data_IF_192924778960
#
_entry.id   IF_192924778960
#
_cell.length_a   1.000
_cell.length_b   1.000
_cell.length_c   1.000
_cell.angle_alpha   90.00
_cell.angle_beta   90.00
_cell.angle_gamma   90.00
#
_symmetry.space_group_name_H-M   'P 1'
#
loop_
_entity.id
_entity.type
_entity.pdbx_description
1 polymer ?
#
# COMPACT_ATOMS: atom_id res chain seq x y z
N UNK A 1 66.76 -30.35 -33.39
CA UNK A 1 65.08 -30.97 -32.52
C UNK A 1 65.51 -30.23 -31.42
N UNK A 2 64.10 -29.00 -31.43
CA UNK A 2 63.98 -28.88 -29.64
C UNK A 2 62.59 -28.41 -30.09
N UNK A 3 61.64 -29.39 -29.77
CA UNK A 3 60.07 -28.82 -30.02
C UNK A 3 59.84 -29.00 -28.91
N UNK A 4 59.05 -27.38 -28.51
CA UNK A 4 58.59 -27.33 -27.13
C UNK A 4 57.94 -25.12 -27.39
N UNK A 5 56.98 -25.21 -28.49
CA UNK A 5 56.38 -24.07 -28.37
C UNK A 5 55.02 -24.56 -27.66
N UNK A 6 54.86 -24.80 -26.30
CA UNK A 6 53.81 -25.40 -26.02
C UNK A 6 52.67 -23.79 -26.11
N UNK A 7 51.10 -23.83 -26.31
CA UNK A 7 50.81 -23.06 -26.95
C UNK A 7 50.07 -22.36 -25.64
N UNK A 8 50.61 -21.09 -25.10
CA UNK A 8 49.24 -20.68 -24.11
C UNK A 8 48.40 -19.47 -25.08
N UNK A 9 47.10 -20.84 -24.85
CA UNK A 9 45.65 -20.36 -25.14
C UNK A 9 45.06 -19.57 -24.18
N UNK A 10 44.94 -18.28 -23.99
CA UNK A 10 44.36 -17.60 -22.79
C UNK A 10 42.55 -17.84 -23.09
N UNK A 11 42.09 -18.63 -22.00
CA UNK A 11 40.78 -18.89 -21.79
C UNK A 11 39.71 -17.70 -22.75
N UNK A 12 38.83 -17.38 -23.69
CA UNK A 12 37.94 -16.22 -23.64
C UNK A 12 37.14 -16.50 -22.37
N UNK A 13 37.44 -14.79 -21.80
CA UNK A 13 36.67 -13.98 -21.23
C UNK A 13 34.94 -14.18 -21.32
N UNK A 14 34.42 -15.31 -20.82
CA UNK A 14 32.97 -15.44 -21.42
C UNK A 14 32.19 -14.25 -20.78
N UNK A 15 31.37 -13.93 -21.20
CA UNK A 15 30.12 -12.55 -20.42
C UNK A 15 29.69 -12.90 -19.49
N UNK A 16 29.35 -12.01 -18.25
CA UNK A 16 28.61 -12.62 -17.15
C UNK A 16 27.68 -12.89 -17.95
N UNK A 17 26.73 -14.08 -17.61
CA UNK A 17 25.23 -14.09 -17.74
C UNK A 17 24.79 -13.61 -16.60
N UNK A 18 23.64 -13.40 -17.21
CA UNK A 18 22.06 -12.63 -16.15
C UNK A 18 21.83 -13.68 -15.20
N UNK A 19 21.81 -13.45 -13.84
CA UNK A 19 21.21 -14.77 -12.91
C UNK A 19 19.41 -14.74 -13.27
N UNK A 20 18.54 -14.07 -13.69
CA UNK A 20 17.42 -14.11 -13.85
C UNK A 20 17.18 -14.16 -15.10
N UNK A 21 16.26 -14.66 -16.39
CA UNK A 21 15.73 -14.12 -17.77
C UNK A 21 15.87 -12.47 -18.00
N UNK A 22 16.20 -12.48 -19.18
CA UNK A 22 15.88 -11.12 -19.72
C UNK A 22 14.78 -10.98 -20.83
N UNK A 23 13.65 -11.00 -19.90
CA UNK A 23 12.61 -10.44 -20.89
C UNK A 23 12.00 -9.70 -20.64
N UNK A 24 11.59 -9.24 -22.22
CA UNK A 24 11.34 -7.55 -22.46
C UNK A 24 9.94 -7.64 -22.12
N UNK A 25 10.18 -6.23 -21.86
CA UNK A 25 8.74 -5.05 -21.01
C UNK A 25 7.60 -5.05 -22.28
N UNK A 26 6.43 -5.11 -21.57
CA UNK A 26 5.70 -5.11 -22.57
C UNK A 26 5.38 -3.15 -22.90
N UNK A 27 5.14 -3.28 -23.88
CA UNK A 27 4.23 -1.99 -24.23
C UNK A 27 5.07 -0.17 -24.06
N UNK A 28 6.20 -0.49 -23.36
CA UNK A 28 6.98 0.89 -23.26
C UNK A 28 6.59 1.97 -24.30
N UNK A 29 6.27 2.75 -24.01
CA UNK A 29 5.58 4.22 -24.90
C UNK A 29 4.58 4.06 -25.46
N UNK A 30 2.90 3.03 -24.86
CA UNK A 30 2.16 2.95 -25.50
C UNK A 30 1.23 3.12 -24.38
N UNK A 31 0.15 3.25 -24.09
CA UNK A 31 -0.99 3.66 -22.91
C UNK A 31 -0.72 2.36 -22.05
N UNK A 32 -0.53 1.59 -22.87
CA UNK A 32 -0.81 -0.10 -22.42
C UNK A 32 0.21 -0.76 -21.68
N UNK A 33 1.50 0.39 -21.50
CA UNK A 33 3.01 -0.09 -20.75
C UNK A 33 2.57 -1.23 -19.66
N UNK A 34 3.12 -2.13 -19.45
CA UNK A 34 3.23 -3.26 -18.47
C UNK A 34 3.84 -2.52 -16.92
N UNK A 35 2.93 -2.86 -15.80
CA UNK A 35 3.48 -2.72 -14.61
C UNK A 35 4.64 -3.49 -14.16
N UNK A 36 5.20 -2.33 -12.95
CA UNK A 36 6.59 -3.86 -12.80
C UNK A 36 6.41 -5.05 -11.83
N UNK A 37 4.22 -4.70 -11.37
CA UNK A 37 4.52 -6.00 -10.40
C UNK A 37 3.97 -7.11 -11.20
N UNK A 38 3.27 -6.59 -12.63
CA UNK A 38 2.74 -7.86 -13.77
C UNK A 38 4.48 -8.42 -14.27
N UNK A 39 5.21 -7.60 -14.47
CA UNK A 39 6.91 -8.00 -14.87
C UNK A 39 6.89 -8.87 -14.36
N UNK A 40 7.36 -8.93 -13.12
CA UNK A 40 7.99 -9.63 -11.56
C UNK A 40 7.12 -10.55 -11.72
N UNK A 41 5.72 -10.99 -12.03
CA UNK A 41 4.54 -12.14 -12.39
C UNK A 41 5.00 -12.75 -13.45
N UNK A 42 5.49 -11.99 -14.37
CA UNK A 42 5.61 -13.22 -15.72
C UNK A 42 7.29 -13.59 -15.44
N UNK A 43 8.48 -12.76 -14.84
CA UNK A 43 10.15 -13.09 -14.89
C UNK A 43 9.53 -14.40 -13.64
N UNK A 44 8.67 -14.29 -12.31
CA UNK A 44 8.64 -15.54 -11.44
C UNK A 44 8.08 -16.91 -12.37
N UNK A 45 6.96 -16.48 -13.60
CA UNK A 45 5.94 -17.75 -14.36
C UNK A 45 7.39 -18.18 -15.41
N UNK A 46 8.17 -17.19 -15.81
CA UNK A 46 9.31 -17.80 -17.10
C UNK A 46 10.39 -19.11 -15.97
N UNK A 47 10.51 -18.46 -14.59
CA UNK A 47 11.36 -19.09 -13.83
C UNK A 47 10.36 -20.51 -12.89
N UNK A 48 9.51 -20.76 -12.93
CA UNK A 48 7.99 -21.48 -12.82
C UNK A 48 8.60 -21.91 -11.21
N UNK A 49 8.73 -20.45 -11.13
CA UNK A 49 8.02 -19.73 -9.80
C UNK A 49 6.95 -19.16 -9.15
N UNK A 50 6.81 -18.99 -7.89
CA UNK A 50 6.05 -18.10 -7.50
C UNK A 50 6.43 -16.44 -7.29
N UNK A 51 6.08 -15.64 -7.74
CA UNK A 51 6.78 -14.13 -7.40
C UNK A 51 6.97 -13.91 -5.85
N UNK A 52 6.14 -14.58 -4.97
CA UNK A 52 7.08 -14.73 -3.28
C UNK A 52 8.43 -15.49 -3.10
N UNK A 53 8.56 -16.15 -3.72
CA UNK A 53 9.86 -16.92 -4.00
C UNK A 53 11.11 -16.40 -4.45
N UNK A 54 11.06 -15.41 -5.58
CA UNK A 54 11.59 -14.76 -6.42
C UNK A 54 11.97 -13.70 -5.71
N UNK A 55 10.99 -12.68 -5.15
CA UNK A 55 11.03 -11.91 -4.03
C UNK A 55 12.20 -11.80 -2.75
N UNK A 56 11.80 -13.48 -1.99
CA UNK A 56 12.43 -14.22 -1.21
C UNK A 56 14.02 -14.04 -1.28
N UNK A 57 13.81 -14.73 -2.63
CA UNK A 57 15.21 -15.30 -2.76
C UNK A 57 16.64 -14.63 -3.36
N UNK A 58 15.59 -13.83 -4.23
CA UNK A 58 16.60 -13.24 -5.14
C UNK A 58 16.65 -11.91 -5.31
N UNK A 59 15.72 -11.08 -4.69
CA UNK A 59 15.17 -9.97 -4.75
C UNK A 59 16.13 -9.04 -3.02
N UNK A 60 15.38 -9.86 -2.05
CA UNK A 60 15.38 -9.42 -0.82
C UNK A 60 16.87 -9.39 -0.51
N UNK A 61 18.26 -10.30 -0.44
CA UNK A 61 19.19 -10.19 -0.38
C UNK A 61 19.89 -8.86 -1.12
N UNK A 62 19.67 -8.28 -1.90
CA UNK A 62 20.04 -6.77 -2.65
C UNK A 62 19.84 -6.01 -2.15
N UNK A 63 18.29 -6.22 -1.64
CA UNK A 63 17.20 -5.13 -0.97
C UNK A 63 18.26 -4.59 0.52
N UNK A 64 18.95 -6.12 1.53
CA UNK A 64 18.66 -6.14 2.42
C UNK A 64 19.52 -5.08 3.41
N UNK A 65 19.65 -4.24 2.90
CA UNK A 65 20.31 -3.18 3.71
C UNK A 65 19.74 -1.81 4.16
N UNK A 66 18.09 -1.61 3.76
CA UNK A 66 17.07 0.00 3.82
C UNK A 66 16.36 -0.91 4.25
N UNK A 67 15.54 -2.23 4.75
CA UNK A 67 14.29 -2.56 4.85
C UNK A 67 13.72 -3.26 5.89
N UNK A 68 15.00 -3.88 6.56
CA UNK A 68 14.84 -4.74 7.73
C UNK A 68 14.12 -6.62 7.35
N UNK A 69 15.14 -7.42 8.10
CA UNK A 69 14.07 -8.64 7.72
C UNK A 69 13.04 -8.39 8.34
N UNK A 70 11.55 -7.90 7.64
CA UNK A 70 10.50 -7.85 7.92
C UNK A 70 9.61 -8.92 7.10
N UNK A 71 8.88 -9.78 7.72
CA UNK A 71 7.82 -10.88 7.22
C UNK A 71 7.26 -10.20 6.09
N UNK A 72 7.32 -11.20 4.76
CA UNK A 72 7.11 -10.78 3.40
C UNK A 72 5.81 -10.69 3.15
N UNK A 73 4.97 -11.40 4.19
CA UNK A 73 3.43 -11.03 4.48
C UNK A 73 2.97 -9.39 4.82
N UNK A 74 4.06 -8.98 5.84
CA UNK A 74 3.72 -7.64 5.77
C UNK A 74 3.62 -6.34 5.06
N UNK A 75 4.39 -6.72 3.97
CA UNK A 75 4.89 -6.18 2.64
C UNK A 75 3.61 -6.25 1.37
N UNK A 76 2.79 -7.07 1.93
CA UNK A 76 2.05 -7.49 0.81
C UNK A 76 1.20 -6.51 0.27
N UNK A 77 0.46 -5.95 1.36
CA UNK A 77 -0.61 -4.77 1.26
C UNK A 77 0.17 -3.10 0.76
N UNK A 78 1.17 -3.31 0.73
CA UNK A 78 2.06 -2.11 0.33
C UNK A 78 2.44 -2.17 -1.19
N UNK A 79 2.67 -3.59 -1.51
CA UNK A 79 2.86 -3.45 -3.57
C UNK A 79 2.82 -2.84 -4.03
N UNK A 80 1.33 -2.29 -4.14
CA UNK A 80 0.83 -1.40 -4.65
C UNK A 80 2.46 -0.24 -5.20
N UNK A 81 2.71 0.37 -3.91
CA UNK A 81 3.75 1.19 -4.17
C UNK A 81 5.05 0.65 -4.87
N UNK A 82 5.41 -0.72 -5.35
CA UNK A 82 6.34 -0.84 -6.13
C UNK A 82 6.07 -0.41 -7.95
N UNK A 83 4.92 0.09 -7.91
CA UNK A 83 4.53 0.76 -9.24
C UNK A 83 4.78 2.38 -9.11
N UNK A 84 4.74 2.39 -8.20
CA UNK A 84 4.88 4.31 -7.75
C UNK A 84 5.66 5.51 -7.84
N UNK A 85 6.26 5.94 -7.64
CA UNK A 85 7.49 7.04 -7.16
C UNK A 85 8.68 7.24 -6.26
N UNK A 86 8.11 6.03 -5.18
CA UNK A 86 9.17 6.75 -4.36
C UNK A 86 10.00 5.63 -4.25
N UNK A 87 10.84 5.57 -3.59
CA UNK A 87 12.79 4.92 -3.26
C UNK A 87 12.44 3.03 -3.27
N UNK A 88 11.36 2.80 -2.52
CA UNK A 88 11.09 0.97 -2.80
C UNK A 88 10.51 0.65 -4.74
N UNK A 89 10.65 1.97 -5.00
CA UNK A 89 10.07 1.14 -6.79
C UNK A 89 11.86 1.24 -7.25
N UNK A 90 12.39 2.41 -6.89
CA UNK A 90 13.53 2.88 -7.43
C UNK A 90 14.59 1.45 -7.37
N UNK A 91 14.47 1.10 -5.94
CA UNK A 91 15.72 0.08 -5.29
C UNK A 91 15.14 -1.05 -6.11
N UNK A 92 13.68 -1.82 -5.87
CA UNK A 92 13.51 -3.19 -6.66
C UNK A 92 14.14 -2.61 -8.47
N UNK A 93 13.62 -1.79 -9.53
CA UNK A 93 14.26 -1.35 -10.64
C UNK A 93 15.93 -1.88 -10.30
N UNK A 94 16.02 -1.05 -9.79
CA UNK A 94 17.91 -1.35 -9.82
C UNK A 94 17.95 -2.91 -9.43
N UNK A 95 17.75 -3.71 -8.72
CA UNK A 95 17.62 -4.66 -8.02
C UNK A 95 17.80 -5.89 -9.24
N UNK A 96 16.42 -5.81 -9.98
CA UNK A 96 15.90 -6.27 -11.07
C UNK A 96 16.39 -5.94 -12.49
N UNK A 97 17.15 -5.01 -12.56
CA UNK A 97 17.76 -4.63 -14.19
C UNK A 97 19.29 -5.40 -13.73
N UNK A 98 19.91 -5.24 -12.33
CA UNK A 98 21.09 -6.26 -12.11
C UNK A 98 21.26 -7.78 -12.59
N UNK A 99 19.85 -8.16 -12.03
CA UNK A 99 19.92 -9.44 -12.01
C UNK A 99 19.32 -10.10 -13.79
N UNK A 100 18.78 -9.40 -14.72
CA UNK A 100 18.05 -9.51 -15.75
C UNK A 100 18.99 -9.00 -16.98
N UNK A 101 19.68 -7.95 -16.18
CA UNK A 101 20.45 -7.11 -17.46
C UNK A 101 19.19 -6.59 -17.83
N UNK A 102 18.33 -6.19 -17.65
CA UNK A 102 17.27 -5.25 -18.95
C UNK A 102 17.18 -3.94 -18.47
N UNK A 103 17.26 -3.11 -19.25
CA UNK A 103 16.99 -2.18 -19.19
C UNK A 103 15.53 -1.30 -19.27
N UNK A 104 15.72 -0.17 -19.10
CA UNK A 104 14.60 0.63 -19.04
C UNK A 104 13.13 0.54 -18.41
N UNK A 105 13.25 -0.18 -17.07
CA UNK A 105 12.12 -0.61 -15.47
C UNK A 105 11.64 -0.03 -15.30
N UNK A 106 12.51 1.30 -15.19
CA UNK A 106 12.09 2.35 -14.75
C UNK A 106 10.60 3.31 -15.37
N UNK A 107 10.42 2.47 -16.68
CA UNK A 107 9.10 3.10 -17.44
C UNK A 107 7.97 2.11 -17.03
N UNK A 108 8.04 0.74 -16.19
CA UNK A 108 7.25 -0.08 -15.80
C UNK A 108 6.50 0.48 -14.54
N UNK A 109 6.78 2.18 -13.89
CA UNK A 109 6.42 2.51 -12.94
C UNK A 109 6.16 3.93 -13.35
N UNK A 110 5.95 4.73 -12.08
CA UNK A 110 5.72 6.13 -12.05
C UNK A 110 6.77 7.26 -11.55
N UNK A 111 7.70 6.66 -11.53
CA UNK A 111 9.27 7.01 -11.40
C UNK A 111 9.49 8.27 -11.78
N UNK A 112 9.30 8.53 -13.23
CA UNK A 112 9.51 9.42 -14.45
C UNK A 112 8.57 10.56 -13.81
N UNK A 113 7.73 10.36 -13.58
CA UNK A 113 6.67 11.25 -12.80
C UNK A 113 6.63 11.78 -11.21
N UNK A 114 8.04 11.14 -10.35
CA UNK A 114 7.75 11.44 -9.05
C UNK A 114 7.91 13.17 -8.79
N UNK A 115 8.47 14.13 -9.58
CA UNK A 115 8.48 15.41 -9.08
C UNK A 115 7.05 16.18 -9.49
N UNK A 116 5.89 15.40 -10.15
CA UNK A 116 4.67 16.42 -10.03
C UNK A 116 3.83 15.40 -9.62
N UNK A 117 3.64 14.06 -9.23
CA UNK A 117 2.71 13.04 -8.86
C UNK A 117 2.75 13.24 -7.10
N UNK A 118 2.03 13.72 -6.12
CA UNK A 118 2.05 13.41 -4.51
C UNK A 118 1.89 12.27 -4.63
N UNK A 119 2.53 11.51 -3.77
CA UNK A 119 2.56 9.79 -3.14
C UNK A 119 0.88 9.49 -2.75
N UNK A 120 0.56 10.59 -1.95
CA UNK A 120 -0.74 9.79 -1.19
C UNK A 120 -1.87 9.70 -2.25
N UNK A 121 -2.38 8.69 -2.52
CA UNK A 121 -3.97 7.63 -2.64
C UNK A 121 -3.60 7.75 -4.70
N UNK A 122 -2.95 8.19 -4.93
CA UNK A 122 -2.21 8.01 -6.38
C UNK A 122 -2.06 6.31 -7.09
N UNK A 123 -1.90 5.17 -6.46
CA UNK A 123 -1.88 3.34 -6.59
C UNK A 123 -3.26 3.29 -6.12
N UNK A 124 -3.85 2.49 -6.17
CA UNK A 124 -4.60 1.24 -6.01
C UNK A 124 -3.91 0.62 -4.68
N UNK A 125 -4.65 0.00 -3.96
CA UNK A 125 -4.34 -0.81 -2.68
C UNK A 125 -4.61 -1.96 -3.21
N UNK A 126 -5.64 -2.41 -4.01
CA UNK A 126 -6.06 -3.81 -4.95
C UNK A 126 -5.96 -3.92 -5.35
N UNK A 127 -5.58 -5.25 -6.62
CA UNK A 127 -5.77 -5.11 -7.85
C UNK A 127 -6.55 -5.13 -8.53
N UNK A 128 -6.46 -3.91 -9.57
CA UNK A 128 -7.54 -3.88 -10.25
C UNK A 128 -7.17 -4.23 -12.00
N UNK A 129 -8.40 -5.08 -12.80
CA UNK A 129 -8.57 -5.40 -14.07
C UNK A 129 -9.36 -5.90 -14.81
N UNK A 130 -8.90 -5.55 -15.99
CA UNK A 130 -10.32 -5.91 -17.09
C UNK A 130 -11.01 -7.35 -17.27
N UNK A 131 -11.40 -8.24 -17.00
CA UNK A 131 -11.68 -9.53 -17.31
C UNK A 131 -11.96 -9.93 -18.94
N UNK A 132 -12.12 -8.82 -19.14
CA UNK A 132 -12.53 -9.12 -20.93
C UNK A 132 -11.09 -8.98 -21.98
N UNK A 133 -10.19 -8.35 -21.07
CA UNK A 133 -8.93 -8.25 -21.43
C UNK A 133 -8.02 -9.48 -21.45
N UNK A 134 -7.99 -9.72 -20.48
CA UNK A 134 -7.78 -11.17 -19.96
C UNK A 134 -8.05 -12.25 -20.94
N UNK A 135 -9.51 -12.34 -21.31
CA UNK A 135 -9.71 -13.21 -22.25
C UNK A 135 -9.27 -13.11 -23.48
N UNK A 136 -9.43 -11.80 -24.39
CA UNK A 136 -9.17 -11.74 -25.50
C UNK A 136 -7.78 -11.72 -25.34
N UNK A 137 -6.64 -11.05 -25.20
CA UNK A 137 -5.42 -12.15 -25.25
C UNK A 137 -5.15 -13.32 -24.80
N UNK A 138 -5.59 -14.23 -24.01
CA UNK A 138 -5.75 -15.46 -23.82
C UNK A 138 -6.36 -16.09 -24.87
N UNK A 139 -8.00 -15.91 -25.34
CA UNK A 139 -8.26 -16.60 -26.74
C UNK A 139 -6.81 -16.20 -28.05
N UNK A 140 -6.47 -14.92 -27.79
CA UNK A 140 -5.57 -14.68 -29.67
C UNK A 140 -4.05 -15.14 -28.89
N UNK A 141 -4.27 -16.43 -28.34
CA UNK A 141 -2.53 -16.44 -27.68
C UNK A 141 -1.65 -15.38 -27.48
N UNK A 142 -2.20 -14.19 -27.12
CA UNK A 142 -1.51 -13.65 -26.80
C UNK A 142 -0.66 -13.17 -25.47
N UNK A 143 0.32 -12.21 -24.51
CA UNK A 143 0.84 -12.83 -23.69
C UNK A 143 -0.20 -11.79 -22.55
N UNK A 144 -0.30 -12.25 -21.17
CA UNK A 144 -1.83 -11.64 -20.54
C UNK A 144 -0.80 -10.96 -19.64
N UNK A 145 -0.97 -9.70 -19.17
CA UNK A 145 -0.16 -8.77 -18.68
C UNK A 145 -0.92 -7.80 -18.10
N UNK A 146 -0.18 -7.10 -17.31
CA UNK A 146 -1.00 -6.21 -16.13
C UNK A 146 -0.74 -4.89 -16.98
N UNK A 147 -1.40 -3.90 -17.49
CA UNK A 147 -1.25 -2.49 -17.49
C UNK A 147 -0.81 -1.59 -15.99
N UNK A 148 0.38 -0.64 -16.35
CA UNK A 148 0.52 0.53 -15.47
C UNK A 148 -0.81 0.61 -15.14
N UNK A 149 -1.07 1.10 -16.29
CA UNK A 149 -2.56 1.90 -16.41
C UNK A 149 -3.92 1.71 -15.28
N UNK A 150 -3.42 0.60 -14.88
CA UNK A 150 -5.03 -0.15 -13.98
C UNK A 150 -4.17 -0.15 -12.76
N UNK A 151 -3.12 0.02 -12.19
CA UNK A 151 -2.69 0.29 -11.20
C UNK A 151 -3.11 2.25 -10.19
N UNK A 152 -3.26 2.85 -11.26
CA UNK A 152 -3.57 4.16 -11.14
C UNK A 152 -5.14 4.35 -10.43
N UNK A 153 -5.40 5.02 -9.02
CA UNK A 153 -6.73 5.10 -8.65
C UNK A 153 -7.51 5.87 -8.97
N UNK A 154 -7.13 6.66 -9.73
CA UNK A 154 -8.10 7.49 -10.80
C UNK A 154 -8.60 6.69 -11.82
N UNK A 155 -8.41 5.46 -12.58
CA UNK A 155 -8.40 4.85 -13.26
C UNK A 155 -9.22 4.32 -13.12
N UNK A 156 -10.94 3.89 -13.50
CA UNK A 156 -11.63 2.72 -13.14
C UNK A 156 -12.54 2.73 -14.57
N UNK A 157 -11.85 2.74 -15.70
CA UNK A 157 -12.51 2.11 -16.57
C UNK A 157 -11.49 1.28 -17.39
N UNK A 158 -11.49 0.44 -18.26
CA UNK A 158 -10.87 0.01 -19.23
C UNK A 158 -11.21 0.77 -20.58
N UNK A 159 -9.82 1.07 -21.44
CA UNK A 159 -10.04 1.90 -22.85
C UNK A 159 -11.10 1.28 -23.77
N UNK A 160 -10.20 -0.53 -23.50
CA UNK A 160 -10.20 -1.12 -24.68
C UNK A 160 -12.20 -1.70 -24.96
N UNK A 161 -12.52 -2.11 -23.77
CA UNK A 161 -13.47 -2.70 -23.41
C UNK A 161 -14.67 -1.47 -22.96
N UNK A 162 -14.32 -0.29 -22.54
CA UNK A 162 -15.04 0.48 -22.09
C UNK A 162 -16.33 0.25 -21.19
N UNK A 163 -15.38 -0.27 -19.83
CA UNK A 163 -16.08 -1.22 -18.76
C UNK A 163 -15.24 -0.98 -17.83
N UNK A 164 -15.97 -0.59 -16.59
CA UNK A 164 -15.51 -0.82 -15.70
C UNK A 164 -14.23 -1.68 -14.86
N UNK A 165 -13.59 -1.32 -14.02
CA UNK A 165 -12.44 -2.55 -13.70
C UNK A 165 -12.72 -3.23 -12.46
N UNK A 166 -12.39 -4.53 -12.72
CA UNK A 166 -13.01 -5.19 -11.38
C UNK A 166 -11.87 -5.04 -10.42
N UNK A 167 -12.21 -5.30 -9.05
CA UNK A 167 -11.39 -5.71 -7.97
C UNK A 167 -11.76 -6.73 -7.16
N UNK A 168 -12.64 -7.46 -7.40
CA UNK A 168 -13.03 -8.41 -6.64
C UNK A 168 -12.83 -9.88 -7.34
N UNK A 169 -12.61 -11.38 -6.67
CA UNK A 169 -12.60 -12.03 -7.58
C UNK A 169 -13.74 -12.28 -8.06
N UNK A 170 -14.39 -12.75 -8.58
CA UNK A 170 -15.35 -13.95 -9.63
C UNK A 170 -16.17 -14.93 -8.59
N UNK A 171 -15.40 -15.77 -7.91
CA UNK A 171 -14.96 -16.90 -8.09
C UNK A 171 -15.31 -17.18 -6.81
N UNK A 172 -14.22 -16.29 -5.81
CA UNK A 172 -14.34 -16.36 -4.58
C UNK A 172 -14.59 -14.93 -3.96
N UNK A 173 -14.95 -14.25 -4.38
CA UNK A 173 -15.26 -13.02 -4.49
C UNK A 173 -14.11 -12.04 -3.14
N UNK A 174 -13.29 -12.30 -3.07
CA UNK A 174 -12.08 -11.58 -2.04
C UNK A 174 -11.28 -10.79 -3.71
N UNK A 175 -11.04 -9.45 -2.59
CA UNK A 175 -9.70 -8.92 -3.49
C UNK A 175 -8.68 -9.55 -2.87
N UNK A 176 -7.62 -8.98 -4.37
CA UNK A 176 -6.16 -9.62 -4.30
C UNK A 176 -5.40 -8.50 -4.00
N UNK A 177 -4.25 -8.32 -3.61
CA UNK A 177 -3.14 -7.71 -3.31
C UNK A 177 -2.58 -7.57 -5.09
N UNK A 178 -2.06 -5.80 -5.37
CA UNK A 178 -1.24 -5.97 -6.45
C UNK A 178 -0.43 -6.71 -6.80
N UNK A 179 0.29 -6.72 -6.04
CA UNK A 179 1.18 -8.53 -6.19
C UNK A 179 1.21 -9.43 -4.99
N UNK A 180 0.90 -10.35 -5.17
CA UNK A 180 0.88 -11.59 -3.85
C UNK A 180 1.87 -12.66 -4.05
N UNK A 181 2.40 -13.41 -2.98
CA UNK A 181 3.07 -14.62 -3.32
C UNK A 181 2.60 -15.60 -4.19
N UNK A 182 1.36 -15.72 -4.58
CA UNK A 182 1.03 -16.58 -6.06
C UNK A 182 0.00 -15.81 -7.22
N UNK A 183 0.82 -14.13 -7.02
CA UNK A 183 0.47 -13.62 -7.83
C UNK A 183 0.76 -14.69 -9.39
N UNK A 184 0.12 -14.17 -10.52
CA UNK A 184 0.03 -14.99 -11.64
C UNK A 184 -1.18 -13.71 -12.64
N UNK A 185 -0.55 -13.34 -13.52
CA UNK A 185 -1.32 -12.53 -14.65
C UNK A 185 -2.42 -13.04 -14.95
N UNK A 186 -3.67 -12.80 -14.92
CA UNK A 186 -5.00 -13.34 -15.45
C UNK A 186 -6.00 -14.83 -14.33
N UNK A 187 -4.92 -14.81 -13.09
CA UNK A 187 -5.71 -16.08 -12.14
C UNK A 187 -5.65 -14.86 -10.78
N UNK A 188 -6.41 -15.14 -10.18
CA UNK A 188 -6.65 -15.06 -8.53
C UNK A 188 -5.57 -15.82 -7.73
N UNK A 189 -4.78 -14.48 -7.00
CA UNK A 189 -3.71 -15.00 -6.24
C UNK A 189 -4.13 -16.07 -4.44
N UNK A 190 -5.49 -15.72 -4.68
CA UNK A 190 -6.07 -16.92 -3.36
C UNK A 190 -6.57 -18.56 -3.90
N UNK A 191 -7.39 -18.35 -5.05
CA UNK A 191 -8.14 -19.38 -5.54
C UNK A 191 -7.52 -19.89 -6.42
N UNK A 192 -6.21 -18.79 -7.29
CA UNK A 192 -5.88 -19.66 -8.05
C UNK A 192 -7.03 -19.89 -9.62
N UNK A 193 -8.03 -19.41 -9.34
CA UNK A 193 -8.73 -19.48 -10.81
C UNK A 193 -8.42 -18.57 -11.77
N UNK A 194 -8.58 -18.77 -13.23
CA UNK A 194 -8.88 -17.64 -14.35
C UNK A 194 -9.77 -16.42 -14.42
N UNK A 195 -9.75 -15.29 -14.04
CA UNK A 195 -10.26 -14.43 -14.16
C UNK A 195 -10.81 -13.58 -14.88
N UNK A 196 -10.02 -14.17 -16.18
CA UNK A 196 -10.94 -13.96 -17.75
C UNK A 196 -12.72 -13.75 -17.97
N UNK A 197 -13.01 -13.57 -18.94
CA UNK A 197 -14.70 -13.61 -19.13
C UNK A 197 -14.44 -13.13 -20.34
N UNK A 198 -15.80 -13.63 -21.04
CA UNK A 198 -15.76 -13.57 -22.45
C UNK A 198 -16.89 -12.30 -22.21
N UNK A 199 -16.83 -11.83 -23.38
CA UNK A 199 -17.74 -10.06 -22.85
C UNK A 199 -19.30 -10.07 -23.25
N UNK A 200 -19.77 -11.32 -23.75
CA UNK A 200 -20.60 -11.51 -23.81
C UNK A 200 -21.35 -12.16 -22.27
N UNK A 201 -20.93 -12.41 -21.61
CA UNK A 201 -21.13 -12.92 -19.91
C UNK A 201 -20.77 -11.77 -19.52
N UNK A 202 -21.50 -10.71 -19.56
CA UNK A 202 -21.95 -9.65 -18.72
C UNK A 202 -22.28 -10.21 -17.14
N UNK A 203 -21.69 -9.57 -16.23
CA UNK A 203 -21.48 -9.52 -15.29
C UNK A 203 -22.42 -8.53 -14.47
N UNK A 204 -23.57 -8.68 -13.81
CA UNK A 204 -25.07 -8.00 -13.94
C UNK A 204 -24.96 -6.81 -12.98
N UNK A 205 -23.60 -5.86 -13.29
CA UNK A 205 -23.71 -4.49 -12.38
C UNK A 205 -23.30 -2.99 -13.14
N UNK A 206 -24.10 -3.16 -14.44
CA UNK A 206 -24.33 -2.06 -15.41
C UNK A 206 -25.31 -1.15 -14.19
N UNK A 207 -25.01 -0.60 -12.83
CA UNK A 207 -25.42 0.36 -12.48
C UNK A 207 -25.46 1.91 -13.55
N UNK A 208 -26.99 2.50 -13.77
CA UNK A 208 -26.88 3.63 -14.37
C UNK A 208 -25.57 4.93 -14.29
N UNK A 209 -24.94 4.33 -14.89
CA UNK A 209 -23.88 5.59 -14.38
C UNK A 209 -23.95 7.08 -15.32
N UNK A 210 -24.18 7.88 -14.48
CA UNK A 210 -24.49 9.53 -15.20
C UNK A 210 -23.15 9.60 -16.50
N UNK A 211 -24.41 9.93 -17.71
CA UNK A 211 -23.38 10.28 -18.69
C UNK A 211 -22.38 10.73 -19.02
N UNK A 212 -22.22 11.91 -18.15
CA UNK A 212 -21.24 12.64 -17.49
C UNK A 212 -19.77 12.23 -17.22
N UNK A 213 -20.00 11.02 -16.17
CA UNK A 213 -19.43 10.75 -15.47
C UNK A 213 -18.69 10.03 -15.94
N UNK A 214 -19.42 8.95 -17.04
CA UNK A 214 -18.59 7.88 -17.83
C UNK A 214 -17.45 8.67 -18.86
N UNK A 215 -18.12 9.65 -19.41
CA UNK A 215 -17.13 10.65 -20.21
C UNK A 215 -16.10 10.94 -19.50
N UNK A 216 -16.07 11.70 -18.27
CA UNK A 216 -14.90 11.96 -17.55
C UNK A 216 -14.19 10.79 -17.16
N UNK A 217 -14.81 9.66 -16.79
CA UNK A 217 -13.77 8.41 -16.82
C UNK A 217 -12.87 7.83 -18.04
N UNK A 218 -13.33 7.82 -18.73
CA UNK A 218 -12.89 7.56 -19.95
C UNK A 218 -12.18 8.95 -20.28
N UNK A 219 -12.15 10.12 -19.97
CA UNK A 219 -11.09 10.88 -20.83
C UNK A 219 -9.46 10.85 -19.66
N UNK A 220 -10.72 10.41 -18.72
CA UNK A 220 -9.08 10.61 -17.45
C UNK A 220 -8.37 9.40 -17.67
N UNK A 221 -8.91 8.32 -18.18
CA UNK A 221 -8.34 7.28 -18.53
C UNK A 221 -7.38 6.88 -20.16
N UNK A 222 -7.87 8.40 -20.69
CA UNK A 222 -7.56 8.66 -21.85
C UNK A 222 -5.76 9.34 -21.39
N UNK A 223 -6.30 10.37 -20.74
CA UNK A 223 -5.58 11.29 -20.49
C UNK A 223 -4.03 10.80 -19.44
N UNK A 224 -4.42 9.96 -18.51
CA UNK A 224 -3.31 9.30 -17.78
C UNK A 224 -2.54 7.73 -18.98
N UNK A 225 -3.49 7.09 -19.70
CA UNK A 225 -2.38 6.56 -20.60
C UNK A 225 -2.07 7.27 -21.56
N UNK A 226 -2.17 8.32 -22.15
CA UNK A 226 -1.08 9.33 -23.09
C UNK A 226 0.29 9.87 -22.54
N UNK A 227 0.00 10.27 -21.04
CA UNK A 227 0.80 10.44 -20.17
C UNK A 227 1.41 9.33 -20.01
N UNK A 228 1.25 8.10 -19.59
CA UNK A 228 2.75 7.04 -20.01
C UNK A 228 3.01 6.44 -20.93
N UNK A 229 2.37 6.58 -21.61
CA UNK A 229 2.90 6.65 -23.21
C UNK A 229 4.12 7.47 -23.88
N UNK A 230 4.11 8.58 -22.93
CA UNK A 230 5.02 9.48 -23.26
C UNK A 230 5.81 9.32 -22.51
N UNK A 231 6.26 8.70 -21.29
CA UNK A 231 7.13 8.39 -20.47
C UNK A 231 8.65 8.25 -20.93
N UNK A 232 9.15 7.71 -22.26
CA UNK A 232 10.26 7.35 -22.37
C UNK A 232 10.73 8.55 -22.85
N UNK A 233 9.78 9.07 -24.00
CA UNK A 233 10.25 10.31 -25.01
C UNK A 233 10.62 11.64 -24.33
N UNK A 234 10.37 11.58 -22.54
CA UNK A 234 10.83 13.04 -21.95
C UNK A 234 12.07 13.18 -22.16
N UNK A 235 12.51 14.07 -22.67
CA UNK A 235 14.10 14.72 -22.33
C UNK A 235 14.52 15.25 -21.30
N UNK A 236 13.43 15.68 -20.70
CA UNK A 236 13.17 16.08 -19.00
C UNK A 236 11.92 15.68 -18.18
N UNK A 237 12.92 15.38 -17.41
CA UNK A 237 11.13 15.35 -15.64
C UNK A 237 10.64 16.28 -15.52
N UNK A 238 9.17 16.36 -15.32
CA UNK A 238 8.73 17.72 -14.91
C UNK A 238 8.76 18.13 -13.75
N UNK A 239 8.90 19.53 -13.53
CA UNK A 239 9.28 19.71 -12.30
C UNK A 239 7.88 20.43 -11.31
N UNK A 240 7.87 20.29 -10.05
CA UNK A 240 6.45 21.16 -9.20
C UNK A 240 6.58 22.69 -9.86
N UNK A 241 7.79 23.31 -9.74
CA UNK A 241 7.48 24.44 -10.21
C UNK A 241 6.68 24.55 -11.62
N UNK A 242 6.91 23.53 -12.35
CA UNK A 242 5.91 24.16 -13.44
C UNK A 242 4.62 24.36 -13.38
N UNK A 243 3.95 23.19 -12.42
CA UNK A 243 2.40 23.11 -12.42
C UNK A 243 1.97 24.34 -11.08
N UNK A 244 3.01 25.30 -10.48
CA UNK A 244 2.64 26.33 -9.80
C UNK A 244 2.68 27.48 -10.89
N UNK A 245 3.43 27.63 -11.97
CA UNK A 245 3.37 28.43 -13.45
C UNK A 245 2.23 28.01 -13.89
N UNK A 246 2.27 27.03 -14.06
CA UNK A 246 0.91 26.85 -15.13
C UNK A 246 -0.75 27.11 -14.48
N UNK A 247 -0.49 26.85 -12.82
CA UNK A 247 -1.21 27.59 -12.41
C UNK A 247 -2.04 28.39 -12.15
N UNK A 248 -0.61 29.46 -12.02
CA UNK A 248 -0.68 31.48 -11.78
C UNK A 248 -1.25 31.54 -13.14
N UNK A 249 -0.69 31.12 -14.51
CA UNK A 249 -0.89 31.44 -16.06
C UNK A 249 -2.36 31.38 -16.10
N UNK A 250 -3.16 30.23 -15.80
CA UNK A 250 -4.29 30.14 -15.40
C UNK A 250 -5.09 30.81 -15.41
N UNK A 251 -5.57 31.30 -13.74
CA UNK A 251 -5.67 32.19 -12.89
C UNK A 251 -5.37 33.82 -13.69
N UNK A 252 -4.53 33.59 -13.74
CA UNK A 252 -4.60 35.22 -14.51
C UNK A 252 -5.42 35.30 -15.58
N UNK A 253 -5.53 34.15 -16.74
CA UNK A 253 -6.02 34.24 -17.89
C UNK A 253 -7.57 33.89 -17.90
N UNK A 254 -8.45 33.23 -16.88
CA UNK A 254 -9.59 32.92 -16.64
C UNK A 254 -10.48 33.31 -15.45
N UNK A 255 -9.32 34.11 -14.43
CA UNK A 255 -10.11 34.58 -13.31
C UNK A 255 -9.62 36.55 -13.27
N UNK A 256 -8.64 36.94 -14.36
CA UNK A 256 -8.08 38.47 -13.98
C UNK A 256 -7.18 38.08 -12.68
N UNK A 257 -6.31 37.22 -12.51
CA UNK A 257 -5.82 37.20 -11.82
C UNK A 257 -6.27 37.04 -10.04
N UNK A 258 -7.54 36.85 -10.12
CA UNK A 258 -8.14 36.43 -8.51
C UNK A 258 -8.46 34.94 -8.72
N UNK A 259 -7.47 34.55 -7.52
CA UNK A 259 -7.39 33.04 -6.90
C UNK A 259 -8.80 33.01 -6.35
N UNK A 260 -9.61 33.66 -5.51
CA UNK A 260 -10.70 33.57 -5.48
C UNK A 260 -12.03 33.14 -6.35
N UNK A 261 -12.17 33.49 -7.02
CA UNK A 261 -13.34 33.49 -8.30
C UNK A 261 -12.59 32.13 -9.24
N UNK A 262 -11.05 32.05 -9.22
CA UNK A 262 -10.89 30.52 -10.12
C UNK A 262 -10.74 29.81 -8.65
N UNK A 263 -11.15 29.72 -7.67
CA UNK A 263 -11.01 28.54 -6.53
C UNK A 263 -12.98 28.52 -6.70
N UNK A 264 -13.44 29.43 -6.33
CA UNK A 264 -15.07 29.44 -7.22
C UNK A 264 -15.44 28.66 -7.96
N UNK A 265 -15.02 29.22 -9.39
CA UNK A 265 -15.23 28.47 -10.33
C UNK A 265 -15.33 27.08 -10.53
N UNK A 266 -14.30 26.34 -9.83
CA UNK A 266 -13.65 24.78 -9.60
C UNK A 266 -14.08 24.20 -8.08
N UNK A 267 -15.01 24.99 -7.47
CA UNK A 267 -15.85 24.45 -6.00
C UNK A 267 -14.12 23.96 -5.26
N UNK A 268 -12.84 24.33 -5.58
CA UNK A 268 -12.21 24.40 -4.84
C UNK A 268 -11.74 25.36 -3.24
N UNK A 269 -11.01 25.08 -2.74
CA UNK A 269 -10.82 26.51 -1.42
C UNK A 269 -10.28 26.91 -2.10
N UNK A 270 -10.07 28.29 -2.02
CA UNK A 270 -9.22 29.25 -1.88
C UNK A 270 -7.90 28.95 -0.95
N UNK A 271 -7.93 29.09 -0.37
CA UNK A 271 -6.58 28.59 0.58
C UNK A 271 -5.38 27.77 -0.39
N UNK A 272 -6.55 26.21 -0.59
CA UNK A 272 -5.81 25.41 -1.18
C UNK A 272 -5.00 26.28 -2.70
N UNK A 273 -5.65 26.23 -3.39
CA UNK A 273 -5.33 27.35 -4.74
C UNK A 273 -4.26 28.04 -4.10
N UNK A 274 -4.24 28.70 -3.82
CA UNK A 274 -3.74 29.96 -3.42
C UNK A 274 -1.80 29.12 -3.12
N UNK A 275 -1.68 28.19 -1.84
CA UNK A 275 -0.71 27.48 -1.73
C UNK A 275 0.01 26.50 -2.92
N UNK A 276 -0.65 26.21 -3.73
CA UNK A 276 -0.26 25.36 -5.15
C UNK A 276 0.35 26.45 -6.05
N UNK A 277 -0.41 28.07 -5.98
CA UNK A 277 -0.22 28.71 -6.75
C UNK A 277 1.69 28.99 -6.56
N UNK A 278 1.80 28.99 -5.09
CA UNK A 278 2.89 29.51 -3.83
C UNK A 278 4.17 28.18 -4.48
N UNK A 279 3.66 27.01 -4.82
CA UNK A 279 4.21 25.75 -4.68
C UNK A 279 4.64 25.13 -3.68
N UNK A 280 3.96 26.21 -2.77
CA UNK A 280 4.17 25.25 -1.42
C UNK A 280 3.54 23.20 -1.19
N UNK A 281 2.46 23.40 -2.04
CA UNK A 281 2.01 22.29 -1.85
C UNK A 281 1.48 21.62 -3.31
N UNK A 282 1.62 20.23 -3.89
CA UNK A 282 0.77 20.08 -5.17
C UNK A 282 -0.13 19.76 -4.82
N UNK A 283 -1.47 19.63 -5.98
CA UNK A 283 -2.51 19.30 -6.32
C UNK A 283 -2.52 17.72 -6.67
N UNK A 284 -3.26 16.71 -5.70
CA UNK A 284 -3.69 15.29 -6.35
C UNK A 284 -3.90 14.89 -7.55
N UNK A 285 -3.39 14.10 -8.11
CA UNK A 285 -3.86 13.66 -9.57
C UNK A 285 -5.59 13.95 -9.88
N UNK A 286 -6.06 13.25 -9.06
CA UNK A 286 -7.40 13.71 -9.18
C UNK A 286 -8.15 14.97 -9.61
N UNK A 287 -7.40 15.80 -8.72
CA UNK A 287 -7.49 17.47 -8.65
C UNK A 287 -6.95 18.07 -10.52
N UNK A 288 -5.79 17.38 -10.30
CA UNK A 288 -4.70 18.15 -11.58
C UNK A 288 -6.10 17.30 -13.03
N UNK A 289 -6.51 16.27 -12.81
CA UNK A 289 -7.43 16.01 -14.11
C UNK A 289 -8.65 16.57 -13.81
N UNK A 290 -9.51 17.21 -12.74
CA UNK A 290 -10.65 17.82 -13.00
C UNK A 290 -10.32 19.37 -13.44
N UNK A 291 -9.18 19.62 -12.95
CA UNK A 291 -8.79 21.31 -13.49
C UNK A 291 -8.62 21.17 -15.02
N UNK A 292 -7.62 19.88 -15.35
CA UNK A 292 -7.50 19.83 -16.79
C UNK A 292 -8.68 19.54 -17.75
N UNK A 293 -9.52 18.74 -17.00
CA UNK A 293 -11.03 18.37 -18.04
C UNK A 293 -11.59 20.03 -17.86
N UNK A 294 -11.81 20.48 -17.11
CA UNK A 294 -12.97 21.76 -17.15
C UNK A 294 -11.99 22.50 -17.38
N UNK A 295 -10.76 23.15 -17.87
CA UNK A 295 -10.41 23.99 -18.32
C UNK A 295 -10.00 23.26 -19.91
N UNK A 296 -10.62 22.11 -20.52
CA UNK A 296 -10.20 21.42 -21.58
C UNK A 296 -8.88 21.61 -22.31
N UNK A 297 -7.72 21.35 -21.53
CA UNK A 297 -6.56 21.12 -21.65
C UNK A 297 -5.57 19.97 -21.35
N UNK A 298 -4.88 19.63 -21.82
CA UNK A 298 -3.72 18.43 -21.79
C UNK A 298 -3.21 18.62 -20.77
N UNK A 299 -2.99 17.40 -19.96
CA UNK A 299 -2.50 17.21 -18.49
C UNK A 299 -0.81 17.44 -18.81
N UNK A 300 -0.15 17.02 -20.06
CA UNK A 300 1.04 16.88 -20.77
C UNK A 300 1.63 18.68 -20.93
N UNK A 301 0.58 19.15 -21.32
CA UNK A 301 0.45 20.69 -21.97
C UNK A 301 1.10 21.13 -20.29
N UNK A 302 0.04 21.14 -19.25
CA UNK A 302 0.25 22.08 -18.56
C UNK A 302 0.90 21.37 -17.86
N UNK A 303 2.29 20.23 -17.72
CA UNK A 303 3.40 20.21 -17.07
C UNK A 303 4.43 20.85 -18.00
N UNK A 304 4.27 21.20 -19.18
CA UNK A 304 5.60 21.65 -20.00
C UNK A 304 5.74 22.60 -19.89
N UNK A 305 4.59 23.56 -19.71
CA UNK A 305 4.34 25.21 -19.68
C UNK A 305 4.74 25.88 -20.92
N UNK A 306 4.20 25.44 -22.62
CA UNK A 306 4.45 25.62 -23.35
C UNK A 306 4.08 27.01 -23.65
N UNK A 307 4.24 28.37 -23.71
CA UNK A 307 3.96 29.61 -23.70
C UNK A 307 3.24 29.74 -24.62
N UNK A 308 3.34 29.46 -26.04
CA UNK A 308 2.45 29.13 -27.24
C UNK A 308 1.15 28.51 -27.36
N UNK A 309 0.42 27.66 -25.96
CA UNK A 309 -0.95 27.13 -26.37
C UNK A 309 -1.79 27.75 -24.97
N UNK A 310 -0.97 28.96 -24.23
CA UNK A 310 -2.46 29.57 -23.11
C UNK A 310 -3.03 30.69 -24.74
N UNK A 311 -3.60 30.45 -25.85
CA UNK A 311 -4.53 30.43 -26.75
C UNK A 311 -5.38 29.99 -26.65
N UNK A 312 -6.05 29.33 -26.57
CA UNK A 312 -7.48 29.13 -26.51
C UNK A 312 -8.46 29.69 -25.67
N UNK A 313 -9.05 30.56 -25.84
CA UNK A 313 -9.98 30.93 -24.37
C UNK A 313 -11.23 29.79 -24.56
N UNK A 314 -11.37 28.70 -23.38
CA UNK A 314 -12.53 28.29 -23.60
C UNK A 314 -12.88 28.56 -22.02
N UNK A 315 -13.92 29.41 -22.13
CA UNK A 315 -15.09 29.34 -21.09
C UNK A 315 -15.15 28.20 -20.28
N UNK A 316 -14.76 28.39 -19.27
CA UNK A 316 -15.49 27.22 -17.86
C UNK A 316 -16.90 26.80 -17.77
N UNK A 317 -17.23 25.67 -18.94
CA UNK A 317 -18.62 25.10 -18.77
C UNK A 317 -18.24 23.86 -18.07
N UNK A 318 -18.76 24.71 -16.79
CA UNK A 318 -18.86 23.03 -16.03
C UNK A 318 -19.76 21.60 -16.26
N UNK A 319 -19.43 20.88 -17.20
CA UNK A 319 -20.46 19.70 -17.32
C UNK A 319 -19.82 18.52 -16.32
N UNK A 320 -20.37 18.68 -14.77
CA UNK A 320 -20.68 17.69 -13.70
C UNK A 320 -19.27 16.42 -13.43
N UNK A 321 -19.11 15.83 -12.35
CA UNK A 321 -20.22 15.87 -11.64
C UNK A 321 -19.64 16.41 -9.93
N UNK A 322 -20.49 16.68 -9.46
CA UNK A 322 -19.66 16.76 -7.64
C UNK A 322 -18.56 16.28 -7.42
N UNK A 323 -17.62 16.79 -7.17
CA UNK A 323 -16.34 16.18 -6.09
C UNK A 323 -17.64 15.56 -5.35
N UNK A 324 -17.55 14.32 -5.04
CA UNK A 324 -17.64 13.78 -3.34
C UNK A 324 -17.18 14.55 -2.66
N UNK A 325 -17.38 15.67 -2.30
CA UNK A 325 -17.01 15.97 -0.59
C UNK A 325 -16.72 14.88 0.14
N UNK A 326 -15.96 14.17 0.52
CA UNK A 326 -15.38 12.90 1.52
C UNK A 326 -16.29 13.60 2.39
N UNK A 327 -17.31 13.36 2.30
CA UNK A 327 -18.43 13.98 3.67
C UNK A 327 -18.24 14.65 4.78
N UNK A 328 -17.62 15.86 4.71
CA UNK A 328 -16.86 16.45 6.26
C UNK A 328 -18.02 15.42 7.18
N UNK A 329 -17.37 14.56 7.74
CA UNK A 329 -18.03 13.87 9.22
C UNK A 329 -18.53 15.07 9.49
N UNK A 330 -20.09 15.77 9.67
CA UNK A 330 -19.90 16.86 10.38
C UNK A 330 -18.74 16.95 11.83
N UNK A 331 -18.15 17.73 11.87
CA UNK A 331 -16.86 18.00 12.95
C UNK A 331 -17.38 17.50 13.95
N UNK A 332 -17.58 16.41 14.57
CA UNK A 332 -18.86 15.98 15.64
C UNK A 332 -18.15 17.24 16.50
N UNK A 333 -18.76 18.32 17.47
CA UNK A 333 -17.93 19.01 18.27
C UNK A 333 -17.68 17.93 19.55
N UNK A 334 -16.00 18.46 20.12
CA UNK A 334 -15.66 17.79 20.71
C UNK A 334 -16.16 18.42 21.47
N UNK A 335 -16.98 18.07 22.83
CA UNK A 335 -17.89 17.86 23.54
C UNK A 335 -16.99 17.86 24.83
N UNK A 336 -16.41 18.72 25.55
CA UNK A 336 -14.85 18.89 26.14
C UNK A 336 -15.91 18.48 27.59
N UNK A 337 -16.21 18.85 28.18
CA UNK A 337 -17.21 18.80 29.52
C UNK A 337 -18.02 16.80 29.84
N UNK A 338 -18.37 16.29 28.68
CA UNK A 338 -18.92 15.35 28.68
C UNK A 338 -17.66 14.02 28.51
N UNK A 339 -16.69 14.52 27.64
CA UNK A 339 -15.65 13.64 28.26
C UNK A 339 -15.02 13.72 29.06
N UNK A 340 -14.28 15.01 29.82
CA UNK A 340 -14.16 15.14 31.27
C UNK A 340 -14.96 14.28 32.23
N UNK A 341 -16.21 14.13 32.03
CA UNK A 341 -17.08 13.41 33.08
C UNK A 341 -16.66 12.36 33.26
N UNK A 342 -16.54 11.76 31.75
CA UNK A 342 -16.71 10.53 31.76
C UNK A 342 -15.12 9.96 32.16
N UNK A 343 -14.30 11.12 31.82
CA UNK A 343 -12.73 10.40 32.45
C UNK A 343 -12.56 10.42 33.56
N UNK A 344 -12.83 11.42 34.86
CA UNK A 344 -12.90 11.40 36.10
C UNK A 344 -14.06 10.33 36.72
N UNK A 345 -15.24 10.02 36.11
CA UNK A 345 -16.33 8.69 36.13
C UNK A 345 -15.36 7.51 36.19
N UNK A 346 -14.73 7.47 35.29
CA UNK A 346 -13.37 6.05 34.96
C UNK A 346 -12.73 6.11 36.20
N UNK A 347 -11.86 7.31 36.77
CA UNK A 347 -11.10 7.28 37.85
C UNK A 347 -11.41 7.10 38.82
N UNK A 348 -12.59 7.27 39.12
CA UNK A 348 -13.82 6.85 40.59
C UNK A 348 -14.14 5.74 39.91
N UNK A 349 -14.37 5.03 39.22
CA UNK A 349 -15.12 4.03 39.06
C UNK A 349 -14.34 2.77 39.91
N UNK A 350 -14.61 1.73 40.81
CA UNK A 350 -14.23 0.20 41.06
C UNK A 350 -13.93 -0.74 40.23
N UNK A 351 -14.02 -0.09 38.24
CA UNK A 351 -13.79 -1.05 37.87
C UNK A 351 -12.49 -2.06 37.44
N UNK A 352 -12.80 -3.25 38.11
CA UNK A 352 -11.22 -4.52 38.12
C UNK A 352 -11.78 -5.32 36.88
N UNK A 353 -11.36 -5.60 35.77
CA UNK A 353 -9.90 -5.08 35.53
C UNK A 353 -10.07 -3.62 35.37
N UNK A 354 -9.04 -2.83 35.57
CA UNK A 354 -9.06 -1.76 35.46
C UNK A 354 -9.38 -1.26 33.42
N UNK A 355 -10.18 -0.20 32.87
CA UNK A 355 -9.78 -0.22 31.40
C UNK A 355 -8.55 0.26 31.20
N UNK A 356 -8.24 0.03 29.94
CA UNK A 356 -6.98 0.81 29.40
C UNK A 356 -7.22 2.52 29.08
N UNK A 357 -6.61 3.12 28.82
CA UNK A 357 -7.21 4.61 27.42
C UNK A 357 -7.56 4.12 26.26
N UNK A 358 -7.24 2.84 25.76
CA UNK A 358 -8.10 2.65 24.32
C UNK A 358 -9.27 2.09 24.06
N UNK A 359 -9.59 1.18 25.50
CA UNK A 359 -10.76 0.88 25.45
C UNK A 359 -11.91 2.30 26.48
N UNK A 360 -11.33 3.07 26.79
CA UNK A 360 -11.52 4.83 27.70
C UNK A 360 -12.69 5.10 26.05
N UNK A 361 -11.41 5.31 25.32
CA UNK A 361 -11.64 6.38 24.06
C UNK A 361 -12.94 5.19 22.81
N UNK A 362 -12.57 4.06 23.25
CA UNK A 362 -13.57 3.38 22.55
C UNK A 362 -15.12 3.26 22.93
N UNK A 363 -15.02 3.31 24.28
CA UNK A 363 -16.51 3.42 24.70
C UNK A 363 -17.14 5.08 24.55
N UNK A 364 -16.12 5.98 24.81
CA UNK A 364 -16.63 7.44 24.40
C UNK A 364 -16.27 7.84 22.88
N UNK A 365 -16.23 7.16 21.63
CA UNK A 365 -16.12 7.15 20.16
C UNK A 365 -15.71 8.52 20.09
N UNK A 366 -14.34 8.39 20.95
CA UNK A 366 -13.45 9.38 20.40
C UNK A 366 -12.28 9.37 20.21
N UNK A 367 -11.07 9.76 19.16
CA UNK A 367 -9.59 9.62 18.96
C UNK A 367 -9.17 9.72 20.08
N UNK A 368 -8.31 9.02 20.63
CA UNK A 368 -7.11 8.90 21.81
C UNK A 368 -6.27 10.26 21.74
N UNK A 369 -5.77 10.77 20.56
CA UNK A 369 -5.17 11.61 20.23
C UNK A 369 -5.82 12.81 20.35
N UNK A 370 -7.17 13.14 20.37
CA UNK A 370 -8.01 13.79 20.59
C UNK A 370 -8.28 14.49 22.44
N UNK A 371 -8.50 13.33 22.94
CA UNK A 371 -8.84 13.08 24.58
C UNK A 371 -7.13 13.65 24.84
N UNK A 372 -6.64 13.10 24.44
CA UNK A 372 -4.98 13.45 25.23
C UNK A 372 -4.66 15.05 25.00
N UNK A 373 -4.84 15.24 23.87
CA UNK A 373 -4.59 17.07 23.48
C UNK A 373 -5.37 17.91 24.40
N UNK A 374 -6.32 17.60 24.56
CA UNK A 374 -7.61 18.22 25.87
C UNK A 374 -7.34 18.12 26.85
N UNK A 375 -6.90 16.77 27.20
CA UNK A 375 -6.99 16.45 28.55
C UNK A 375 -5.83 15.18 29.45
N UNK A 376 -4.57 16.13 29.29
CA UNK A 376 -3.14 14.75 29.21
C UNK A 376 -2.86 14.15 30.57
N UNK A 377 -3.67 15.01 32.03
CA UNK A 377 -3.19 14.89 33.75
C UNK A 377 -4.29 13.40 33.36
N UNK A 378 -5.42 13.57 32.80
CA UNK A 378 -6.74 12.39 33.17
C UNK A 378 -6.29 11.53 32.35
N UNK A 379 -5.73 11.69 31.36
CA UNK A 379 -5.31 10.31 30.35
C UNK A 379 -4.30 9.53 31.09
N UNK A 380 -3.28 10.39 31.46
CA UNK A 380 -2.23 9.85 32.51
C UNK A 380 -2.51 9.15 33.73
N UNK A 381 -3.16 10.08 34.30
CA UNK A 381 -4.10 8.64 35.53
C UNK A 381 -4.52 7.92 35.56
N UNK A 382 -5.24 7.35 34.17
CA UNK A 382 -5.96 6.26 33.97
C UNK A 382 -4.65 5.17 33.23
N UNK A 383 -4.11 5.92 32.75
CA UNK A 383 -2.93 5.05 32.04
C UNK A 383 -2.09 4.46 33.38
N UNK A 384 -1.89 5.04 34.34
CA UNK A 384 -0.96 4.47 35.61
C UNK A 384 -1.89 3.52 36.23
N UNK A 385 -3.25 3.65 36.71
CA UNK A 385 -4.13 3.15 36.79
C UNK A 385 -3.84 1.98 36.40
N UNK A 386 -4.54 2.22 35.33
CA UNK A 386 -4.49 0.49 34.02
C UNK A 386 -2.95 -0.48 34.50
N UNK A 387 -2.12 0.38 34.44
CA UNK A 387 -0.77 -0.42 34.69
C UNK A 387 -0.30 -0.69 35.97
N UNK A 388 -0.81 0.15 36.71
CA UNK A 388 -1.09 -0.83 37.84
C UNK A 388 -1.53 -1.99 38.54
N UNK A 389 -3.20 -1.96 38.50
CA UNK A 389 -3.80 -2.91 38.04
C UNK A 389 -3.33 -4.05 37.17
N UNK A 390 -2.54 -4.03 36.68
CA UNK A 390 -1.73 -4.87 35.67
C UNK A 390 -0.96 -5.93 36.11
N UNK A 391 0.08 -4.72 36.89
CA UNK A 391 1.32 -5.19 37.47
C UNK A 391 0.77 -5.85 38.97
N UNK A 392 -0.30 -5.46 39.87
CA UNK A 392 -1.04 -6.35 40.95
C UNK A 392 -1.05 -8.25 40.78
N UNK A 393 -2.29 -7.60 39.22
CA UNK A 393 -2.45 -9.39 38.66
C UNK A 393 -1.91 -9.79 38.31
N UNK A 394 -0.53 -9.23 37.75
CA UNK A 394 0.41 -9.69 37.39
C UNK A 394 1.16 -10.82 38.40
N UNK A 395 1.71 -9.87 39.50
CA UNK A 395 2.44 -10.93 40.67
C UNK A 395 1.47 -11.57 41.50
N UNK A 396 0.07 -11.19 41.78
CA UNK A 396 -1.03 -12.07 41.92
C UNK A 396 -0.63 -13.46 41.30
N UNK A 397 -0.74 -13.49 39.69
CA UNK A 397 -1.18 -14.73 39.08
C UNK A 397 0.89 -15.33 39.06
N UNK A 398 1.68 -14.84 39.23
CA UNK A 398 2.90 -15.45 39.69
C UNK A 398 2.89 -16.18 40.96
N UNK A 399 2.22 -15.62 42.35
CA UNK A 399 2.05 -16.00 42.96
C UNK A 399 1.34 -17.12 43.01
N UNK A 400 -0.04 -17.26 42.81
CA UNK A 400 -0.46 -18.29 42.35
C UNK A 400 -0.29 -19.94 41.37
N UNK A 401 0.74 -18.97 40.55
CA UNK A 401 1.30 -20.10 40.09
C UNK A 401 2.44 -21.08 40.88
N UNK A 402 3.55 -20.49 41.65
CA UNK A 402 3.93 -20.72 42.42
C UNK A 402 3.22 -21.77 43.63
N UNK A 403 2.38 -21.67 44.03
CA UNK A 403 1.64 -22.14 44.81
C UNK A 403 1.21 -23.13 44.27
N UNK A 404 0.25 -23.29 42.59
CA UNK A 404 0.17 -24.54 42.05
C UNK A 404 1.21 -25.29 41.59
N UNK A 405 2.30 -25.34 41.29
CA UNK A 405 3.84 -25.68 41.25
C UNK A 405 4.01 -26.27 42.36
N UNK A 406 4.16 -26.01 43.65
CA UNK A 406 3.94 -26.51 44.73
C UNK A 406 3.03 -27.69 45.02
N UNK A 407 1.74 -27.57 44.81
CA UNK A 407 1.03 -28.39 45.13
C UNK A 407 1.04 -29.61 43.78
N UNK A 408 1.37 -29.51 42.72
CA UNK A 408 1.15 -30.57 41.76
C UNK A 408 2.66 -30.84 41.97
N UNK A 409 3.55 -30.92 42.32
CA UNK A 409 5.20 -31.06 42.57
C UNK A 409 5.10 -32.14 43.44
N UNK A 410 4.51 -31.84 44.72
CA UNK A 410 4.34 -33.01 45.88
C UNK A 410 3.22 -34.05 45.50
N UNK A 411 1.79 -33.61 44.92
CA UNK A 411 0.97 -34.43 44.42
C UNK A 411 2.28 -35.43 43.14
N UNK A 412 2.96 -35.23 42.34
CA UNK A 412 3.61 -36.03 41.60
C UNK A 412 4.28 -37.22 42.08
N UNK A 413 4.98 -36.58 43.21
CA UNK A 413 6.00 -36.90 43.94
C UNK A 413 5.33 -38.62 44.83
N UNK A 414 4.13 -37.67 45.28
CA UNK A 414 3.92 -38.80 46.27
C UNK A 414 3.12 -39.91 45.29
N UNK A 415 2.94 -39.46 44.05
CA UNK A 415 2.88 -40.78 43.13
C UNK A 415 3.86 -41.67 43.03
N UNK A 416 4.72 -41.38 42.81
CA UNK A 416 5.99 -42.03 42.75
C UNK A 416 6.73 -41.50 41.51
N UNK A 417 6.44 -40.23 41.08
CA UNK A 417 6.38 -39.44 39.37
C UNK A 417 7.59 -38.81 39.58
N UNK A 418 8.47 -38.73 38.96
CA UNK A 418 9.69 -37.66 38.52
C UNK A 418 8.81 -36.01 38.39
N UNK A 419 8.50 -35.03 39.66
CA UNK A 419 8.22 -33.86 38.85
C UNK A 419 9.22 -32.95 37.75
N UNK A 420 8.76 -33.73 36.40
CA UNK A 420 9.74 -32.60 35.52
C UNK A 420 8.87 -31.44 35.07
N UNK A 421 9.57 -30.59 34.79
CA UNK A 421 8.70 -28.98 34.35
C UNK A 421 7.90 -29.50 32.92
N UNK A 422 8.19 -30.29 32.11
CA UNK A 422 6.97 -30.66 31.27
C UNK A 422 5.44 -32.00 31.70
N UNK A 423 5.77 -32.58 32.94
CA UNK A 423 4.70 -32.68 33.20
C UNK A 423 4.05 -31.88 34.35
N UNK A 424 4.95 -31.15 34.75
CA UNK A 424 4.16 -30.43 35.79
C UNK A 424 3.25 -29.04 34.92
N UNK A 425 3.66 -28.27 33.82
CA UNK A 425 3.34 -27.66 33.00
C UNK A 425 1.92 -28.27 32.55
N UNK A 426 2.05 -30.26 31.84
CA UNK A 426 0.71 -30.37 31.59
C UNK A 426 -0.41 -30.37 32.63
N UNK A 427 -0.20 -29.89 33.68
CA UNK A 427 -1.80 -30.06 35.13
C UNK A 427 -1.91 -28.51 35.62
N UNK A 428 -0.88 -27.52 35.15
CA UNK A 428 -1.02 -26.28 35.58
C UNK A 428 -2.26 -25.38 34.62
N UNK A 429 -2.41 -24.78 35.47
CA UNK A 429 -3.62 -23.73 34.71
C UNK A 429 -3.16 -22.55 33.74
N UNK A 430 -1.79 -22.29 34.09
CA UNK A 430 -1.50 -21.28 33.48
C UNK A 430 0.24 -21.65 32.58
N UNK A 431 0.28 -22.84 31.87
CA UNK A 431 1.72 -22.94 31.85
C UNK A 431 2.86 -21.98 31.23
N UNK A 432 2.30 -20.95 30.64
CA UNK A 432 3.22 -20.04 29.85
C UNK A 432 3.55 -19.30 31.21
N UNK A 433 3.50 -19.18 32.70
CA UNK A 433 4.35 -18.86 33.33
C UNK A 433 5.61 -19.83 33.72
N UNK A 434 5.69 -20.98 33.34
CA UNK A 434 6.98 -21.23 33.50
C UNK A 434 8.34 -20.40 33.11
N UNK A 435 8.33 -19.72 32.19
CA UNK A 435 8.88 -18.78 31.54
C UNK A 435 9.43 -17.57 32.85
N UNK A 436 8.66 -17.06 33.53
CA UNK A 436 9.32 -16.63 34.55
C UNK A 436 10.10 -17.27 35.49
N UNK A 437 11.70 -16.44 35.83
CA UNK A 437 12.52 -17.14 36.88
C UNK A 437 11.69 -17.62 38.17
N UNK A 438 11.35 -16.39 38.85
CA UNK A 438 10.39 -16.88 40.14
C UNK A 438 9.87 -18.21 40.09
N UNK A 439 8.89 -18.30 39.36
CA UNK A 439 8.09 -19.43 38.54
C UNK A 439 9.02 -20.83 38.84
N UNK A 440 10.18 -21.03 38.23
CA UNK A 440 11.26 -22.08 37.98
C UNK A 440 11.52 -21.92 38.99
N UNK A 441 12.19 -20.85 39.96
CA UNK A 441 12.84 -21.10 41.29
C UNK A 441 12.44 -21.96 42.50
N UNK A 442 10.94 -21.84 42.15
CA UNK A 442 9.71 -22.56 43.17
C UNK A 442 9.76 -23.90 42.71
N UNK A 443 9.88 -24.21 41.25
CA UNK A 443 10.27 -25.41 41.06
C UNK A 443 11.08 -26.40 41.35
N UNK A 444 12.25 -25.66 41.14
CA UNK A 444 13.35 -26.04 41.59
C UNK A 444 13.79 -26.09 43.39
N UNK A 445 13.33 -25.48 44.35
CA UNK A 445 13.37 -25.56 45.39
C UNK A 445 12.83 -26.90 46.06
N UNK A 446 11.48 -26.71 45.54
CA UNK A 446 10.66 -27.84 45.83
C UNK A 446 11.17 -29.52 45.71
N UNK A 447 11.91 -29.39 44.41
CA UNK A 447 12.59 -30.50 43.98
C UNK A 447 13.60 -30.94 44.98
N UNK A 448 14.54 -29.51 45.26
CA UNK A 448 15.79 -29.71 46.33
C UNK A 448 15.20 -30.64 47.32
N UNK A 449 13.75 -29.90 48.16
CA UNK A 449 13.31 -30.22 49.56
C UNK A 449 12.73 -31.99 49.80
N UNK A 450 12.39 -32.50 48.24
CA UNK A 450 11.89 -33.19 48.51
C UNK A 450 13.31 -34.90 47.72
N UNK A 451 14.63 -33.73 48.16
CA UNK A 451 15.41 -35.16 48.34
C UNK A 451 16.18 -35.14 47.45
N UNK A 452 16.43 -34.69 46.34
CA UNK A 452 17.04 -35.09 44.87
C UNK A 452 17.53 -33.54 44.41
#
# INVERSE_FOLDING_TARGET
>A
MDTNDLYNLKEPSTPLRSRLYHIEPIGIGTSLVESLTSYIARLAEAHCLFPGVLLERELAPILNKAYGSTNLDKIYPFTGALNGTGVMAADLIQAIQKLTLSNNLQFLTLITWSKVFPFRNLLCSARAWCPYCYQDNYIKSQIVYEPLLWSLNVVKICLHHKQKLYYNCHHCHQKNYVLAWKSRPGYCSKCLRWLGLPFDAQLSDRKDSNEDELKFEIWTAKTVGDLLAKSPYLTFAPLKENIAKSLCAYVSKVAEGNIAEFARQLQIPRNTVWLWCKGQNLPSINTLLYICYCLKISLLDFFKLEEDLVNSPQSLRLPVPQMKSSRRLAIKRFDADKVKQNLEAVLESHECPAPSMEEVARRLKCDRRTILRHFPDLCHAISARYLNAKKATFEQNIEQSCKEIRYITQKLHNQGIYPSEKRVSEQMTMPGYLRYPKVRLALQEIRCQLGK
#
